data_IF_457459084966
#
_entry.id   IF_457459084966
#
_cell.length_a   1.000
_cell.length_b   1.000
_cell.length_c   1.000
_cell.angle_alpha   90.00
_cell.angle_beta   90.00
_cell.angle_gamma   90.00
#
_symmetry.space_group_name_H-M   'P 1'
#
loop_
_entity.id
_entity.type
_entity.pdbx_description
1 polymer ?
#
# COMPACT_ATOMS: atom_id res chain seq x y z
N UNK A 1 -92.96 -40.13 -59.70
CA UNK A 1 -92.43 -40.63 -58.71
C UNK A 1 -91.48 -40.07 -58.43
N UNK A 2 -90.86 -39.20 -59.95
CA UNK A 2 -89.44 -38.61 -59.87
C UNK A 2 -89.12 -37.22 -59.44
N UNK A 3 -90.03 -36.49 -59.62
CA UNK A 3 -89.92 -35.21 -58.88
C UNK A 3 -90.47 -35.01 -57.59
N UNK A 4 -90.68 -36.25 -56.69
CA UNK A 4 -90.59 -35.93 -55.06
C UNK A 4 -89.30 -36.42 -54.64
N UNK A 5 -88.46 -37.25 -55.25
CA UNK A 5 -86.57 -37.60 -54.67
C UNK A 5 -85.54 -36.47 -55.05
N UNK A 6 -86.12 -35.66 -55.86
CA UNK A 6 -85.43 -34.39 -56.26
C UNK A 6 -85.30 -33.28 -55.49
N UNK A 7 -87.21 -33.13 -54.97
CA UNK A 7 -87.14 -32.11 -54.12
C UNK A 7 -85.80 -32.72 -52.58
N UNK A 8 -85.97 -33.66 -52.52
CA UNK A 8 -85.75 -34.05 -51.11
C UNK A 8 -84.39 -34.45 -51.04
N UNK A 9 -82.91 -34.64 -51.94
CA UNK A 9 -81.63 -33.91 -52.54
C UNK A 9 -81.59 -33.05 -52.42
N UNK A 10 -82.26 -31.95 -52.49
CA UNK A 10 -81.95 -30.55 -52.80
C UNK A 10 -82.20 -29.55 -51.60
N UNK A 11 -83.11 -30.30 -50.55
CA UNK A 11 -83.03 -30.14 -49.27
C UNK A 11 -82.13 -30.68 -48.35
N UNK A 12 -81.52 -31.98 -48.96
CA UNK A 12 -80.59 -32.11 -47.54
C UNK A 12 -79.25 -32.03 -48.22
N UNK A 13 -78.79 -31.21 -49.41
CA UNK A 13 -78.14 -30.70 -49.91
C UNK A 13 -77.90 -29.00 -49.48
N UNK A 14 -78.75 -28.75 -48.88
CA UNK A 14 -78.88 -26.79 -48.32
C UNK A 14 -78.58 -27.10 -46.77
N UNK A 15 -78.63 -28.02 -46.45
CA UNK A 15 -78.30 -28.26 -44.69
C UNK A 15 -77.28 -28.69 -44.31
N UNK A 16 -76.93 -29.26 -45.63
CA UNK A 16 -74.99 -29.51 -45.43
C UNK A 16 -74.45 -27.99 -45.16
N UNK A 17 -74.63 -27.38 -46.14
CA UNK A 17 -73.79 -25.70 -46.75
C UNK A 17 -73.89 -25.11 -44.97
N UNK A 18 -74.81 -25.22 -44.03
CA UNK A 18 -74.71 -24.47 -42.90
C UNK A 18 -74.37 -24.24 -41.44
N UNK A 19 -73.41 -25.82 -41.77
CA UNK A 19 -72.52 -26.35 -40.50
C UNK A 19 -71.34 -25.95 -40.34
N UNK A 20 -71.13 -24.63 -41.34
CA UNK A 20 -69.82 -24.10 -40.58
C UNK A 20 -69.76 -22.89 -39.97
N UNK A 21 -70.26 -23.24 -39.20
CA UNK A 21 -70.23 -21.61 -38.19
C UNK A 21 -68.64 -21.73 -37.82
N UNK A 22 -67.38 -21.22 -38.32
CA UNK A 22 -66.00 -20.83 -37.77
C UNK A 22 -66.06 -20.34 -36.11
N UNK A 23 -66.55 -21.40 -35.13
CA UNK A 23 -66.16 -21.02 -33.88
C UNK A 23 -65.16 -19.97 -33.44
N UNK A 24 -65.17 -18.68 -33.46
CA UNK A 24 -63.75 -17.74 -33.11
C UNK A 24 -63.00 -18.51 -31.74
N UNK A 25 -61.57 -18.75 -32.46
CA UNK A 25 -60.30 -19.41 -31.43
C UNK A 25 -60.97 -18.84 -30.08
N UNK A 26 -61.34 -19.53 -28.74
CA UNK A 26 -61.36 -18.54 -27.27
C UNK A 26 -60.37 -17.57 -27.58
N UNK A 27 -60.70 -16.38 -27.02
CA UNK A 27 -59.48 -15.71 -26.65
C UNK A 27 -58.87 -15.75 -25.71
N UNK A 28 -57.98 -15.56 -26.18
CA UNK A 28 -56.43 -16.38 -24.99
C UNK A 28 -56.54 -15.52 -23.79
N UNK A 29 -56.85 -16.01 -22.55
CA UNK A 29 -56.95 -15.29 -21.54
C UNK A 29 -55.19 -15.05 -21.48
N UNK A 30 -55.19 -13.91 -21.03
CA UNK A 30 -53.89 -13.09 -20.49
C UNK A 30 -53.02 -13.64 -19.80
N UNK A 31 -51.91 -14.40 -19.76
CA UNK A 31 -51.22 -14.60 -18.20
C UNK A 31 -51.59 -13.91 -17.79
N UNK A 32 -51.64 -14.56 -15.85
CA UNK A 32 -51.07 -13.78 -14.80
C UNK A 32 -49.82 -13.20 -14.82
N UNK A 33 -49.33 -12.09 -14.56
CA UNK A 33 -47.70 -11.89 -14.19
C UNK A 33 -47.79 -10.72 -13.30
N UNK A 34 -46.71 -11.60 -12.89
CA UNK A 34 -46.09 -10.38 -11.39
C UNK A 34 -45.24 -9.35 -11.82
N UNK A 35 -45.57 -8.50 -11.31
CA UNK A 35 -45.46 -7.15 -11.58
C UNK A 35 -44.44 -6.42 -10.65
N UNK A 36 -43.44 -5.49 -10.44
CA UNK A 36 -42.47 -4.95 -9.64
C UNK A 36 -42.54 -3.75 -10.41
N UNK A 37 -42.15 -2.96 -9.30
CA UNK A 37 -42.56 -1.40 -9.51
C UNK A 37 -40.87 -0.86 -9.66
N UNK A 38 -40.21 -0.66 -10.98
CA UNK A 38 -39.00 0.17 -10.64
C UNK A 38 -38.75 1.38 -9.90
N UNK A 39 -38.01 1.12 -8.66
CA UNK A 39 -38.21 2.77 -7.80
C UNK A 39 -36.75 3.09 -8.26
N UNK A 40 -36.33 4.08 -8.17
CA UNK A 40 -34.99 4.71 -7.34
C UNK A 40 -34.63 4.07 -6.22
N UNK A 41 -33.08 3.62 -6.05
CA UNK A 41 -32.62 3.52 -4.39
C UNK A 41 -31.17 4.11 -4.96
N UNK A 42 -30.65 3.97 -3.50
CA UNK A 42 -29.45 4.92 -3.33
C UNK A 42 -28.69 3.24 -3.56
N UNK A 43 -27.73 2.79 -3.95
CA UNK A 43 -27.03 2.19 -4.55
C UNK A 43 -25.26 2.36 -4.53
N UNK A 44 -24.40 1.39 -4.15
CA UNK A 44 -22.96 1.84 -3.84
C UNK A 44 -22.28 0.99 -5.06
N UNK A 45 -21.86 1.78 -6.42
CA UNK A 45 -20.50 0.79 -7.43
C UNK A 45 -19.63 0.53 -6.44
N UNK A 46 -19.44 -0.74 -6.18
CA UNK A 46 -18.37 -1.64 -5.84
C UNK A 46 -17.66 -2.73 -6.78
N UNK A 47 -16.64 -2.55 -6.47
CA UNK A 47 -15.71 -3.76 -6.96
C UNK A 47 -14.48 -4.67 -6.32
N UNK A 48 -14.70 -5.90 -5.91
CA UNK A 48 -13.51 -6.79 -5.06
C UNK A 48 -12.07 -7.10 -6.37
N UNK A 49 -11.26 -6.84 -5.25
CA UNK A 49 -9.93 -6.81 -6.01
C UNK A 49 -9.11 -7.96 -4.50
N UNK A 50 -8.67 -8.98 -5.89
CA UNK A 50 -7.51 -10.00 -4.75
C UNK A 50 -6.68 -8.58 -3.94
N UNK A 51 -5.91 -8.80 -3.05
CA UNK A 51 -5.03 -8.38 -2.38
C UNK A 51 -4.37 -8.44 -0.88
N UNK A 52 -3.38 -8.07 -0.55
CA UNK A 52 -2.23 -8.53 0.29
C UNK A 52 -2.24 -7.41 1.30
N UNK A 53 -1.78 -7.27 2.50
CA UNK A 53 -1.66 -6.02 3.46
C UNK A 53 0.15 -6.14 3.67
N UNK A 54 0.52 -5.10 3.12
CA UNK A 54 1.82 -4.48 3.66
C UNK A 54 1.88 -3.60 4.78
N UNK A 55 3.40 -3.64 5.73
CA UNK A 55 3.45 -2.44 6.56
C UNK A 55 3.72 -1.34 5.55
N UNK A 56 3.45 0.16 6.15
CA UNK A 56 4.04 0.77 5.76
C UNK A 56 5.81 1.32 6.00
N UNK A 57 5.91 0.28 7.06
CA UNK A 57 7.21 0.72 8.01
C UNK A 57 7.67 -0.81 8.12
N UNK A 58 7.87 -1.45 7.50
CA UNK A 58 8.62 -2.41 7.79
C UNK A 58 10.23 -2.70 7.39
N UNK A 59 11.36 -2.79 8.34
CA UNK A 59 12.72 -2.28 8.40
C UNK A 59 12.97 -3.57 9.00
N UNK A 60 14.15 -3.75 8.27
CA UNK A 60 15.21 -5.08 8.42
C UNK A 60 16.27 -4.56 9.34
N UNK A 61 16.10 -4.73 10.73
CA UNK A 61 17.36 -4.69 12.03
C UNK A 61 18.73 -5.51 11.50
N UNK A 62 19.73 -4.70 10.93
CA UNK A 62 21.11 -5.28 10.87
C UNK A 62 22.13 -4.66 11.63
N UNK A 63 23.24 -5.34 11.97
CA UNK A 63 24.48 -5.09 12.43
C UNK A 63 25.63 -3.81 11.87
N UNK A 64 25.80 -2.98 12.26
CA UNK A 64 26.59 -2.13 11.88
C UNK A 64 27.83 -2.26 11.93
N UNK A 65 28.01 -2.87 13.07
CA UNK A 65 29.77 -2.82 13.55
C UNK A 65 29.66 -4.72 13.44
N UNK A 66 30.48 -5.08 13.78
CA UNK A 66 31.29 -6.48 14.21
C UNK A 66 31.85 -6.89 15.77
N UNK A 67 30.55 -7.77 16.28
CA UNK A 67 31.74 -7.90 17.78
C UNK A 67 30.22 -8.87 18.36
N UNK A 68 30.85 -9.32 19.71
CA UNK A 68 30.04 -10.81 19.72
C UNK A 68 28.53 -10.39 20.53
N UNK A 69 27.77 -10.97 20.36
CA UNK A 69 26.39 -10.64 21.14
C UNK A 69 26.14 -10.86 22.49
N UNK A 70 26.16 -9.43 22.84
CA UNK A 70 26.46 -9.74 24.50
C UNK A 70 24.70 -9.97 25.30
N UNK A 71 23.79 -8.74 24.60
CA UNK A 71 22.20 -9.21 25.41
C UNK A 71 21.09 -9.24 24.53
N UNK A 72 20.06 -9.83 24.27
CA UNK A 72 19.39 -9.18 23.81
C UNK A 72 18.12 -8.71 24.74
N UNK A 73 17.38 -7.41 24.03
CA UNK A 73 16.56 -6.62 25.43
C UNK A 73 15.11 -6.82 25.13
N UNK A 74 14.65 -7.32 24.36
CA UNK A 74 13.02 -7.94 24.25
C UNK A 74 12.93 -9.34 24.30
N UNK A 75 11.42 -9.35 24.22
CA UNK A 75 10.95 -10.91 23.51
C UNK A 75 10.45 -10.93 22.40
N UNK A 76 10.67 -11.68 21.74
CA UNK A 76 9.47 -11.85 20.27
C UNK A 76 8.23 -11.41 20.55
N UNK A 77 7.73 -10.85 19.03
CA UNK A 77 6.62 -9.98 19.07
C UNK A 77 6.18 -8.91 20.27
N UNK A 78 7.05 -8.24 20.75
CA UNK A 78 7.04 -7.49 22.12
C UNK A 78 6.78 -5.82 21.19
N UNK A 79 6.15 -5.11 22.00
CA UNK A 79 6.15 -3.79 21.14
C UNK A 79 7.12 -3.46 21.68
N UNK A 80 7.40 -2.02 20.53
CA UNK A 80 9.01 -1.34 21.21
C UNK A 80 8.58 0.24 21.06
N UNK A 81 9.07 1.14 21.19
CA UNK A 81 9.42 2.51 21.37
C UNK A 81 10.53 2.87 19.96
N UNK A 82 10.55 4.05 19.32
CA UNK A 82 11.74 4.55 18.77
C UNK A 82 13.01 4.71 20.17
N UNK A 83 13.87 4.33 19.86
CA UNK A 83 15.18 4.54 20.98
C UNK A 83 15.18 3.41 21.62
N UNK A 84 14.45 2.32 21.72
CA UNK A 84 14.69 1.45 22.82
C UNK A 84 15.46 0.36 22.36
N UNK A 85 16.49 0.01 23.16
CA UNK A 85 17.56 -1.08 23.08
C UNK A 85 17.25 -2.39 22.33
N UNK A 86 17.67 -2.81 21.57
CA UNK A 86 17.04 -3.92 21.42
C UNK A 86 18.51 -5.33 21.31
N UNK A 87 19.44 -5.09 20.86
CA UNK A 87 20.88 -5.97 20.98
C UNK A 87 21.91 -4.64 21.59
N UNK A 88 22.57 -5.66 22.58
CA UNK A 88 24.27 -5.48 22.62
C UNK A 88 25.01 -6.05 22.64
N UNK A 89 26.12 -5.16 21.23
CA UNK A 89 27.26 -5.66 21.36
C UNK A 89 28.43 -5.32 22.03
N UNK A 90 29.67 -6.48 21.85
CA UNK A 90 30.76 -6.32 23.13
C UNK A 90 31.14 -4.81 22.70
N UNK A 91 30.94 -3.94 23.66
CA UNK A 91 31.80 -2.08 23.42
C UNK A 91 33.13 -1.94 23.69
N UNK A 92 33.86 -2.94 24.48
CA UNK A 92 35.37 -3.31 24.75
C UNK A 92 36.25 -2.97 23.82
N UNK A 93 36.28 -3.16 22.43
CA UNK A 93 37.09 -2.80 21.70
C UNK A 93 36.79 -2.00 21.07
N UNK A 94 35.66 -1.09 21.34
CA UNK A 94 35.66 0.17 20.39
C UNK A 94 35.20 1.65 21.49
N UNK A 95 35.45 1.01 22.71
CA UNK A 95 35.73 1.83 24.15
C UNK A 95 37.45 1.74 23.87
N UNK A 96 37.91 0.95 23.75
CA UNK A 96 39.76 1.21 23.18
C UNK A 96 39.90 2.06 22.23
N UNK A 97 39.25 1.66 20.94
CA UNK A 97 39.93 2.85 20.04
C UNK A 97 39.00 3.85 20.29
N UNK A 98 38.04 4.77 20.70
CA UNK A 98 37.37 5.73 21.19
C UNK A 98 38.75 6.31 22.13
N UNK A 99 39.88 5.43 23.16
CA UNK A 99 40.44 6.05 24.05
C UNK A 99 41.45 6.21 23.48
N UNK A 100 42.25 5.62 22.31
CA UNK A 100 43.02 5.65 21.59
C UNK A 100 43.09 7.39 20.61
N UNK A 101 41.68 7.12 20.18
CA UNK A 101 41.91 8.56 19.23
C UNK A 101 41.67 10.24 20.12
N UNK A 102 40.88 9.47 21.38
CA UNK A 102 41.25 11.00 22.18
C UNK A 102 42.58 10.83 22.31
N UNK A 103 43.54 10.13 22.97
CA UNK A 103 44.91 10.26 23.52
C UNK A 103 45.33 11.08 21.86
N UNK A 104 45.47 10.75 20.76
CA UNK A 104 46.10 11.33 19.66
C UNK A 104 45.78 12.71 19.46
N UNK A 105 44.29 12.51 19.62
CA UNK A 105 43.50 14.05 19.33
C UNK A 105 44.57 14.77 20.69
N UNK A 106 44.28 14.75 21.80
CA UNK A 106 44.98 15.44 23.03
C UNK A 106 46.79 15.86 22.56
N UNK A 107 47.20 14.84 21.99
CA UNK A 107 48.72 15.09 21.35
C UNK A 107 48.57 16.23 20.06
N UNK A 108 47.72 15.60 19.24
CA UNK A 108 47.65 17.00 18.12
C UNK A 108 47.94 18.07 18.63
N UNK A 109 46.53 18.72 20.05
CA UNK A 109 46.47 19.36 20.55
C UNK A 109 47.72 20.33 20.76
N UNK A 110 48.35 19.63 21.66
CA UNK A 110 49.81 19.98 22.68
C UNK A 110 50.54 20.32 21.41
N UNK A 111 50.64 19.78 20.46
CA UNK A 111 51.77 19.54 19.16
C UNK A 111 51.18 21.37 18.98
N UNK A 112 49.96 21.68 18.07
CA UNK A 112 49.09 22.90 17.84
C UNK A 112 49.61 24.11 18.89
N UNK A 113 49.37 23.72 19.91
CA UNK A 113 50.12 24.83 21.16
C UNK A 113 51.36 25.13 20.93
N UNK A 114 52.07 24.27 20.94
CA UNK A 114 53.54 24.73 20.54
C UNK A 114 54.06 25.63 19.49
N UNK A 115 53.46 24.73 18.38
CA UNK A 115 53.41 25.35 16.73
C UNK A 115 52.96 26.85 16.65
N UNK A 116 51.69 26.92 17.68
CA UNK A 116 51.61 28.42 17.55
C UNK A 116 52.25 29.37 18.33
N UNK A 117 52.98 29.22 19.44
CA UNK A 117 53.85 29.90 20.00
C UNK A 117 55.04 29.91 19.89
N UNK A 118 55.43 29.26 19.13
CA UNK A 118 56.68 28.96 18.05
C UNK A 118 56.40 30.34 16.70
N UNK A 119 55.14 29.91 15.98
CA UNK A 119 55.29 30.88 15.03
C UNK A 119 54.74 32.57 15.48
N UNK A 120 54.14 32.49 16.68
CA UNK A 120 53.41 33.96 17.54
C UNK A 120 55.28 34.34 17.78
N UNK A 121 55.83 33.74 18.22
CA UNK A 121 57.41 34.36 18.69
C UNK A 121 58.28 34.55 17.30
N UNK A 122 58.28 33.61 16.11
CA UNK A 122 58.76 33.69 15.10
C UNK A 122 58.27 35.28 14.20
N UNK A 123 56.90 35.49 14.25
CA UNK A 123 56.43 36.87 13.90
C UNK A 123 57.27 37.93 14.48
N UNK A 124 57.43 38.07 15.58
CA UNK A 124 58.35 39.12 16.05
C UNK A 124 59.58 39.07 16.25
N UNK A 125 60.36 37.82 15.38
CA UNK A 125 61.44 37.94 15.25
C UNK A 125 61.69 38.66 13.94
N UNK A 126 61.15 38.08 12.86
CA UNK A 126 60.99 38.58 11.99
C UNK A 126 61.09 39.95 11.44
N UNK A 127 60.18 40.50 11.95
CA UNK A 127 60.27 41.78 12.22
C UNK A 127 61.24 42.61 13.11
N UNK A 128 61.67 42.02 13.49
CA UNK A 128 62.99 43.02 14.39
C UNK A 128 64.08 42.46 13.47
N UNK A 129 64.32 41.57 12.53
CA UNK A 129 65.01 41.59 11.79
C UNK A 129 66.23 40.13 11.84
N UNK A 130 65.83 39.28 12.98
CA UNK A 130 66.30 38.70 13.37
C UNK A 130 66.09 36.75 13.07
N UNK A 131 65.23 36.41 12.40
CA UNK A 131 65.07 35.45 11.19
C UNK A 131 64.58 35.56 9.77
N UNK A 132 65.17 35.08 8.88
CA UNK A 132 64.76 35.31 7.44
C UNK A 132 63.31 34.91 6.76
N UNK A 133 62.89 35.64 5.75
CA UNK A 133 61.18 35.29 5.65
C UNK A 133 61.46 33.82 5.44
N UNK A 134 61.88 32.75 4.73
CA UNK A 134 61.84 31.53 4.68
C UNK A 134 62.10 30.81 6.15
N UNK A 135 62.44 31.43 7.34
CA UNK A 135 62.25 31.10 8.42
C UNK A 135 60.69 31.13 9.07
N UNK A 136 60.53 32.41 9.02
CA UNK A 136 59.12 32.16 9.07
C UNK A 136 57.75 31.92 8.42
N UNK A 137 58.36 31.50 6.67
CA UNK A 137 57.17 31.08 6.68
C UNK A 137 57.70 29.74 7.02
N UNK A 138 58.34 28.91 6.93
CA UNK A 138 58.55 27.32 7.88
C UNK A 138 57.98 27.19 8.62
N UNK A 139 57.74 28.40 9.88
CA UNK A 139 56.78 28.44 11.17
C UNK A 139 55.45 28.38 10.59
N UNK A 140 54.55 29.60 9.69
CA UNK A 140 54.11 29.41 9.46
C UNK A 140 53.01 27.94 8.88
N UNK A 141 53.86 27.56 7.98
CA UNK A 141 53.48 25.74 7.45
C UNK A 141 53.34 25.17 8.59
N UNK A 142 54.28 24.92 9.64
CA UNK A 142 54.53 24.35 10.59
C UNK A 142 52.59 24.32 11.60
N UNK A 143 53.00 25.59 11.96
CA UNK A 143 51.16 26.37 12.59
C UNK A 143 50.38 25.49 12.09
N UNK A 144 50.00 25.79 10.52
CA UNK A 144 48.69 25.10 9.23
C UNK A 144 48.73 23.80 9.76
N UNK A 145 49.93 23.12 9.30
CA UNK A 145 49.99 21.66 9.18
C UNK A 145 49.59 20.92 10.99
N UNK A 146 50.20 21.44 11.89
CA UNK A 146 49.73 21.12 13.38
C UNK A 146 48.14 21.74 13.51
N UNK A 147 47.53 22.76 12.65
CA UNK A 147 46.01 22.95 13.21
C UNK A 147 45.18 21.67 12.43
N UNK A 148 45.58 21.29 10.92
CA UNK A 148 45.36 20.65 10.23
C UNK A 148 45.20 18.66 11.16
N UNK A 149 46.04 18.77 11.49
CA UNK A 149 46.41 17.50 12.49
C UNK A 149 45.58 17.22 13.53
N UNK A 150 44.80 18.58 14.19
CA UNK A 150 44.30 18.59 15.53
C UNK A 150 42.61 18.33 14.68
N UNK A 151 42.46 18.78 13.59
CA UNK A 151 41.03 18.50 12.18
C UNK A 151 40.84 16.88 12.31
N UNK A 152 41.76 16.30 11.60
CA UNK A 152 42.03 15.29 11.15
C UNK A 152 41.78 14.28 12.54
N UNK A 153 42.45 14.37 13.70
CA UNK A 153 42.38 13.81 15.09
C UNK A 153 40.72 14.09 15.45
N UNK A 154 40.56 15.11 15.24
CA UNK A 154 39.12 15.40 15.92
C UNK A 154 38.39 14.47 14.88
N UNK A 155 38.02 14.63 13.99
CA UNK A 155 37.52 13.12 12.51
C UNK A 155 37.79 11.50 13.04
N UNK A 156 39.07 11.01 13.67
CA UNK A 156 39.19 10.17 13.94
C UNK A 156 38.45 9.91 15.33
N UNK A 157 38.10 10.84 16.01
CA UNK A 157 37.79 10.53 17.41
C UNK A 157 36.17 11.06 17.07
N UNK A 158 35.26 11.54 16.27
CA UNK A 158 34.32 11.11 16.41
C UNK A 158 33.71 9.91 15.28
N UNK A 159 34.46 9.09 14.47
CA UNK A 159 34.07 7.88 14.08
C UNK A 159 34.53 6.83 14.69
N UNK A 160 35.36 6.71 15.82
CA UNK A 160 35.53 5.83 17.05
C UNK A 160 34.22 6.10 18.08
N UNK A 161 33.78 7.08 17.58
CA UNK A 161 32.62 7.63 18.86
C UNK A 161 31.20 6.81 18.30
N UNK A 162 31.07 7.10 16.96
CA UNK A 162 29.87 6.01 16.22
C UNK A 162 29.94 5.18 16.25
N UNK A 163 31.15 4.55 15.74
CA UNK A 163 31.41 2.84 15.86
C UNK A 163 31.48 2.51 17.21
N UNK A 164 31.04 2.91 18.48
CA UNK A 164 30.79 2.77 20.07
C UNK A 164 29.99 2.67 19.91
N UNK A 165 28.60 3.42 19.59
CA UNK A 165 27.53 4.45 19.46
C UNK A 165 26.80 2.72 18.90
N UNK A 166 27.22 2.77 17.55
CA UNK A 166 26.71 1.09 16.83
C UNK A 166 26.37 -0.29 17.51
N UNK A 167 27.37 -0.04 18.87
CA UNK A 167 27.55 -1.29 19.35
C UNK A 167 25.95 -1.68 20.68
N UNK A 168 25.50 0.05 20.46
CA UNK A 168 23.58 -0.81 21.26
C UNK A 168 23.11 -0.39 19.95
N UNK A 169 22.05 -1.19 19.44
CA UNK A 169 21.77 -1.30 18.13
C UNK A 169 20.00 -1.37 18.81
N UNK A 170 19.74 0.36 18.20
CA UNK A 170 18.23 0.73 18.93
C UNK A 170 16.95 0.33 17.87
N UNK A 171 15.84 0.54 18.76
CA UNK A 171 14.62 0.45 17.59
C UNK A 171 14.59 1.82 16.61
N UNK A 172 14.50 1.53 15.23
CA UNK A 172 14.54 3.45 14.44
C UNK A 172 12.87 4.03 14.53
N UNK A 173 12.21 3.25 15.13
CA UNK A 173 10.81 3.54 15.05
C UNK A 173 9.90 2.56 15.89
N UNK A 174 8.60 3.24 16.44
CA UNK A 174 7.93 2.31 16.67
C UNK A 174 7.14 1.30 16.13
N UNK A 175 7.27 -0.07 17.05
CA UNK A 175 6.34 -1.50 16.01
C UNK A 175 6.82 -2.23 16.95
N UNK A 176 6.33 -3.34 15.93
CA UNK A 176 6.34 -4.90 16.89
C UNK A 176 7.57 -5.30 16.22
N UNK A 177 8.38 -6.14 17.17
CA UNK A 177 9.83 -6.87 16.89
C UNK A 177 9.14 -8.39 16.24
N UNK A 178 10.38 -9.03 15.69
CA UNK A 178 9.84 -10.41 14.68
C UNK A 178 10.68 -11.19 15.64
N UNK A 179 11.35 -12.50 15.22
CA UNK A 179 11.86 -13.09 15.76
C UNK A 179 13.50 -12.67 16.05
N UNK A 180 14.07 -12.92 17.12
CA UNK A 180 15.68 -12.55 17.00
C UNK A 180 16.18 -13.94 16.32
N UNK A 181 16.99 -14.10 15.02
CA UNK A 181 17.79 -14.82 14.37
C UNK A 181 19.30 -15.35 15.30
N UNK A 182 20.16 -14.25 15.74
CA UNK A 182 21.26 -14.94 16.40
C UNK A 182 20.65 -14.93 17.71
N UNK A 183 21.37 -15.60 18.28
CA UNK A 183 21.63 -16.08 19.99
C UNK A 183 22.69 -15.09 20.88
N UNK A 184 22.13 -14.77 21.81
CA UNK A 184 23.79 -14.48 23.38
C UNK A 184 24.53 -15.05 22.92
N UNK A 185 25.71 -14.84 22.57
CA UNK A 185 27.29 -15.50 22.40
C UNK A 185 27.54 -15.29 20.94
N UNK A 186 26.95 -15.16 19.89
CA UNK A 186 27.25 -15.51 18.66
C UNK A 186 27.77 -13.97 18.02
N UNK A 187 28.68 -14.37 17.42
CA UNK A 187 29.53 -13.26 16.02
C UNK A 187 28.22 -12.35 15.41
N UNK A 188 28.13 -11.23 15.22
CA UNK A 188 27.07 -10.36 14.68
C UNK A 188 28.46 -9.53 13.84
N UNK A 189 27.77 -8.97 12.36
CA UNK A 189 28.98 -7.67 11.64
C UNK A 189 27.93 -7.99 10.70
N UNK A 190 28.16 -6.57 10.12
CA UNK A 190 27.77 -6.16 8.38
C UNK A 190 26.69 -6.93 7.64
N UNK A 191 27.63 -8.11 7.66
CA UNK A 191 27.56 -9.47 6.37
C UNK A 191 26.82 -10.57 7.10
N UNK A 192 26.35 -10.49 8.13
CA UNK A 192 25.38 -11.49 9.28
C UNK A 192 24.09 -11.66 8.33
N UNK A 193 23.79 -10.35 7.72
CA UNK A 193 22.18 -10.04 7.66
C UNK A 193 21.34 -9.29 8.46
N UNK A 194 19.99 -9.42 8.26
CA UNK A 194 19.02 -9.39 9.04
C UNK A 194 19.12 -10.30 10.95
N UNK A 195 19.21 -9.07 11.90
CA UNK A 195 19.15 -9.85 13.15
C UNK A 195 17.97 -9.94 13.30
N UNK A 196 16.82 -8.96 13.54
CA UNK A 196 15.23 -8.95 13.67
C UNK A 196 14.84 -8.53 12.60
N UNK A 197 13.36 -8.14 12.67
CA UNK A 197 12.64 -7.59 12.05
C UNK A 197 11.82 -6.12 12.62
N UNK A 198 11.29 -5.12 12.56
CA UNK A 198 10.65 -4.31 13.00
C UNK A 198 9.33 -3.88 12.11
N UNK A 199 8.20 -4.43 11.98
CA UNK A 199 6.85 -3.92 11.62
C UNK A 199 6.16 -2.96 12.31
N UNK A 200 6.30 -1.91 11.60
CA UNK A 200 4.90 -0.52 12.43
C UNK A 200 3.59 -1.00 12.41
N UNK A 201 3.14 -0.65 13.51
CA UNK A 201 1.76 -1.10 13.39
C UNK A 201 0.49 -0.12 13.00
N UNK A 202 0.65 0.95 12.95
CA UNK A 202 -0.41 1.82 13.16
C UNK A 202 -0.74 1.65 11.49
N UNK A 203 -0.16 2.08 10.49
CA UNK A 203 0.36 2.12 9.11
C UNK A 203 0.15 0.80 8.05
N UNK A 204 -1.13 0.46 7.99
CA UNK A 204 -1.15 -0.48 7.30
C UNK A 204 -1.30 0.16 5.43
N UNK A 205 -1.21 -0.95 4.19
CA UNK A 205 -1.30 -0.73 3.16
C UNK A 205 -1.94 -1.90 2.68
N UNK A 206 -3.09 -1.86 2.06
CA UNK A 206 -3.62 -2.60 1.04
C UNK A 206 -3.09 -2.25 -0.63
N UNK A 207 -2.54 -3.47 -0.99
CA UNK A 207 -1.82 -3.69 -2.16
C UNK A 207 -2.38 -4.27 -3.34
N UNK A 208 -2.80 -4.08 -4.12
CA UNK A 208 -3.99 -4.35 -5.04
C UNK A 208 -4.09 -4.57 -6.78
N UNK A 209 -4.04 -4.97 -7.60
CA UNK A 209 -3.69 -4.81 -9.13
C UNK A 209 -5.12 -4.03 -9.31
N UNK A 210 -5.35 -2.88 -10.13
CA UNK A 210 -6.23 -2.30 -10.76
C UNK A 210 -6.09 -2.38 -12.23
N UNK A 211 -7.21 -2.82 -12.67
CA UNK A 211 -7.01 -3.18 -14.68
C UNK A 211 -6.54 -1.53 -14.78
N UNK A 212 -6.09 -1.69 -16.00
CA UNK A 212 -5.50 0.09 -16.49
C UNK A 212 -6.83 0.45 -16.49
N UNK A 213 -7.76 0.00 -17.69
CA UNK A 213 -9.27 0.61 -17.84
C UNK A 213 -9.72 1.60 -17.20
N UNK A 214 -9.81 1.06 -15.33
CA UNK A 214 -10.91 1.69 -14.43
C UNK A 214 -9.99 3.20 -14.12
N UNK A 215 -8.88 3.15 -13.83
CA UNK A 215 -7.81 3.74 -13.94
C UNK A 215 -8.04 5.42 -14.92
N UNK A 216 -8.09 4.64 -16.39
CA UNK A 216 -8.10 5.66 -17.59
C UNK A 216 -9.29 6.12 -17.56
N UNK A 217 -10.55 5.39 -16.97
CA UNK A 217 -12.01 5.94 -16.57
C UNK A 217 -12.23 6.91 -15.62
N UNK A 218 -11.46 6.88 -14.43
CA UNK A 218 -11.21 7.56 -13.15
C UNK A 218 -10.43 8.36 -13.25
N UNK A 219 -9.46 8.47 -14.79
CA UNK A 219 -8.79 10.32 -14.77
C UNK A 219 -9.23 10.91 -15.80
N UNK A 220 -9.88 10.88 -16.31
CA UNK A 220 -10.43 11.71 -17.82
C UNK A 220 -11.22 12.74 -16.96
N UNK A 221 -10.95 14.26 -17.68
CA UNK A 221 -11.62 14.94 -17.07
C UNK A 221 -13.56 15.49 -17.08
N UNK A 222 -13.78 14.32 -17.36
CA UNK A 222 -15.29 14.40 -17.51
C UNK A 222 -15.65 12.96 -16.70
N UNK A 223 -15.01 12.82 -16.00
CA UNK A 223 -15.19 10.92 -14.90
C UNK A 223 -16.21 12.10 -13.78
N UNK A 224 -17.10 10.86 -14.01
CA UNK A 224 -18.36 11.33 -13.32
C UNK A 224 -18.03 10.90 -11.59
N UNK A 225 -17.21 10.12 -11.42
CA UNK A 225 -16.02 10.37 -9.71
C UNK A 225 -14.52 10.21 -10.42
N UNK A 226 -14.24 10.95 -9.11
CA UNK A 226 -12.61 11.04 -9.14
C UNK A 226 -11.95 9.98 -8.16
N UNK A 227 -10.73 9.63 -7.82
CA UNK A 227 -10.33 8.72 -7.14
C UNK A 227 -10.47 9.10 -5.40
N UNK A 228 -10.38 10.14 -5.16
CA UNK A 228 -10.91 10.53 -4.05
C UNK A 228 -12.49 10.81 -3.30
N UNK A 229 -13.30 10.34 -4.24
CA UNK A 229 -14.83 9.98 -4.02
C UNK A 229 -14.73 8.20 -4.09
N UNK A 230 -13.87 7.76 -4.22
CA UNK A 230 -13.36 5.90 -3.46
C UNK A 230 -13.00 6.04 -2.19
N UNK A 231 -13.52 5.17 -1.56
CA UNK A 231 -13.10 4.16 -0.42
C UNK A 231 -12.68 2.91 -0.83
N UNK A 232 -12.00 2.16 0.04
CA UNK A 232 -11.54 0.80 0.26
C UNK A 232 -11.84 0.55 1.21
N UNK A 233 -12.98 -0.31 1.31
CA UNK A 233 -13.08 -1.64 2.32
C UNK A 233 -12.64 -2.78 2.44
N UNK A 234 -12.65 -3.49 3.43
CA UNK A 234 -12.11 -4.99 3.44
C UNK A 234 -12.70 -6.07 3.69
N UNK A 235 -12.59 -7.12 2.75
CA UNK A 235 -13.07 -8.52 3.54
C UNK A 235 -11.88 -9.28 3.92
N UNK A 236 -11.74 -9.52 5.63
CA UNK A 236 -11.04 -10.32 5.87
C UNK A 236 -11.20 -12.28 5.01
N UNK A 237 -10.43 -12.69 5.44
CA UNK A 237 -9.94 -14.47 5.39
C UNK A 237 -11.33 -15.23 5.29
N UNK A 238 -11.79 -14.82 6.85
CA UNK A 238 -13.52 -15.35 7.40
C UNK A 238 -14.59 -14.84 6.57
N UNK A 239 -14.45 -13.95 5.87
CA UNK A 239 -15.26 -13.71 5.25
C UNK A 239 -16.22 -12.18 5.89
N UNK A 240 -15.51 -11.74 7.00
CA UNK A 240 -16.14 -10.95 7.64
C UNK A 240 -15.25 -9.31 7.48
N UNK A 241 -16.37 -8.07 7.59
CA UNK A 241 -16.23 -6.94 7.01
C UNK A 241 -14.94 -6.40 7.86
N UNK A 242 -13.98 -6.02 7.33
CA UNK A 242 -12.98 -4.91 8.26
C UNK A 242 -13.35 -3.21 9.37
N UNK A 243 -13.44 -3.29 10.27
CA UNK A 243 -14.63 -2.36 10.35
C UNK A 243 -14.24 -0.91 10.09
N UNK A 244 -13.17 -0.26 9.68
CA UNK A 244 -12.37 0.76 9.26
C UNK A 244 -12.20 0.69 7.42
N UNK A 245 -12.57 1.84 6.82
CA UNK A 245 -11.81 1.59 5.26
C UNK A 245 -10.68 2.49 5.12
N UNK A 246 -10.36 2.22 3.91
CA UNK A 246 -8.93 3.24 3.76
C UNK A 246 -9.21 3.89 2.93
N UNK A 247 -7.87 4.84 2.37
CA UNK A 247 -8.29 5.72 1.31
C UNK A 247 -6.84 5.29 0.47
N UNK A 248 -6.96 5.39 -1.34
CA UNK A 248 -5.98 5.19 -2.16
C UNK A 248 -5.35 6.42 -2.37
N UNK A 249 -3.91 6.06 -2.09
CA UNK A 249 -2.72 7.00 -2.12
C UNK A 249 -1.89 7.05 -3.16
N UNK A 250 -1.91 5.85 -3.90
CA UNK A 250 -0.35 5.19 -4.75
C UNK A 250 -0.99 4.40 -6.00
N UNK A 251 -0.67 4.68 -7.10
CA UNK A 251 -0.87 4.39 -8.44
C UNK A 251 0.65 3.90 -8.92
N UNK A 252 0.89 3.02 -9.50
CA UNK A 252 2.37 2.43 -9.88
C UNK A 252 2.44 3.78 -11.48
N UNK A 253 2.90 3.75 -11.36
CA UNK A 253 3.73 4.49 -12.78
C UNK A 253 3.94 4.02 -13.75
N UNK A 254 3.96 2.74 -13.72
CA UNK A 254 3.93 1.58 -14.63
C UNK A 254 2.61 0.56 -14.80
N UNK A 255 1.83 0.31 -16.19
CA UNK A 255 1.15 -0.77 -15.95
C UNK A 255 2.16 -2.09 -16.51
N UNK A 256 1.92 -3.06 -15.81
CA UNK A 256 2.08 -4.75 -16.17
C UNK A 256 2.01 -5.18 -17.44
N UNK A 257 2.74 -5.20 -18.11
CA UNK A 257 2.54 -5.40 -19.98
C UNK A 257 1.93 -6.86 -19.75
N UNK A 258 1.98 -8.01 -19.05
CA UNK A 258 1.33 -9.55 -18.59
C UNK A 258 0.23 -8.74 -17.79
N UNK A 259 -0.50 -8.64 -17.41
CA UNK A 259 -1.77 -8.79 -16.66
C UNK A 259 -2.54 -7.27 -17.01
N UNK A 260 -1.91 -6.13 -17.45
CA UNK A 260 -2.92 -5.04 -18.13
C UNK A 260 -3.16 -4.37 -16.84
N UNK A 261 -2.72 -4.63 -16.02
CA UNK A 261 -2.91 -3.48 -14.28
C UNK A 261 -1.86 -2.69 -14.11
N UNK A 262 -2.16 -2.41 -12.92
CA UNK A 262 -1.58 -1.06 -12.11
C UNK A 262 -1.61 -1.65 -10.78
N UNK A 263 -0.57 -1.41 -9.65
CA UNK A 263 -0.38 -1.83 -8.58
C UNK A 263 -1.04 -0.50 -8.09
N UNK A 264 -1.98 -0.34 -7.36
CA UNK A 264 -2.53 0.61 -6.59
C UNK A 264 -2.25 -0.19 -4.60
N UNK A 265 -2.05 0.99 -4.00
CA UNK A 265 -2.11 1.22 -2.44
C UNK A 265 -3.05 1.92 -1.55
N UNK A 266 -3.31 1.40 -0.72
CA UNK A 266 -4.64 2.05 -0.13
C UNK A 266 -4.17 2.13 1.17
N UNK A 267 -4.04 3.46 2.33
CA UNK A 267 -3.82 3.36 3.59
C UNK A 267 -4.69 2.58 4.57
N UNK A 268 -4.70 2.39 5.04
CA UNK A 268 -5.65 1.29 5.92
C UNK A 268 -5.47 1.83 7.65
N UNK A 269 -6.13 2.05 8.25
CA UNK A 269 -6.06 2.11 9.83
C UNK A 269 -5.84 0.94 10.20
N UNK A 270 -5.03 0.63 11.21
CA UNK A 270 -4.68 -0.86 12.31
C UNK A 270 -4.75 -0.49 13.30
N UNK A 271 -5.90 0.32 14.43
CA UNK A 271 -5.76 0.61 15.75
C UNK A 271 -5.99 -0.18 16.54
N UNK A 272 -6.69 -1.94 16.23
CA UNK A 272 -6.82 -3.17 16.80
C UNK A 272 -5.82 -3.94 16.37
N UNK A 273 -5.11 -3.66 15.92
CA UNK A 273 -3.54 -5.00 15.26
C UNK A 273 -4.33 -5.62 14.72
N UNK A 274 -5.10 -6.15 13.74
CA UNK A 274 -6.06 -7.12 13.21
C UNK A 274 -5.24 -7.79 11.59
N UNK A 275 -4.63 -6.05 11.54
CA UNK A 275 -3.81 -6.26 10.26
C UNK A 275 -2.71 -6.49 10.16
N UNK A 276 -2.30 -7.48 9.70
CA UNK A 276 -0.55 -8.19 9.65
C UNK A 276 0.32 -7.85 8.03
N UNK A 277 1.17 -7.60 8.02
CA UNK A 277 1.67 -8.05 6.71
C UNK A 277 1.71 -9.29 6.23
N UNK A 278 1.83 -9.68 5.27
CA UNK A 278 1.16 -11.12 3.93
C UNK A 278 -0.17 -11.14 4.67
N UNK A 279 -1.24 -10.77 5.46
CA UNK A 279 -2.35 -11.15 5.24
C UNK A 279 -3.27 -11.20 3.89
N UNK A 280 -3.92 -12.12 3.02
CA UNK A 280 -4.36 -11.82 1.83
C UNK A 280 -5.63 -11.95 2.50
N UNK A 281 -6.36 -10.72 1.06
CA UNK A 281 -7.41 -9.85 2.07
C UNK A 281 -8.20 -9.80 0.54
N UNK A 282 -9.76 -9.18 0.63
CA UNK A 282 -10.19 -8.68 -0.56
C UNK A 282 -10.87 -7.51 -0.42
N UNK A 283 -9.76 -6.55 -1.24
CA UNK A 283 -9.89 -4.69 -0.89
C UNK A 283 -11.07 -4.62 -2.15
N UNK A 284 -12.05 -4.42 -1.09
CA UNK A 284 -13.30 -3.38 -2.33
C UNK A 284 -13.56 -2.21 -2.40
N UNK A 285 -13.37 -1.71 -3.44
CA UNK A 285 -13.27 -0.41 -3.74
C UNK A 285 -14.76 0.00 -4.19
N UNK A 286 -15.43 0.89 -2.99
CA UNK A 286 -16.60 1.57 -3.08
C UNK A 286 -16.34 3.14 -3.65
N UNK A 287 -17.90 3.69 -4.30
CA UNK A 287 -17.63 5.07 -3.98
C UNK A 287 -18.43 5.31 -2.76
N UNK A 288 -17.79 6.61 -1.68
CA UNK A 288 -18.35 7.05 -0.36
C UNK A 288 -19.84 7.49 -0.72
N UNK A 289 -20.25 8.36 -1.23
CA UNK A 289 -21.84 8.27 -1.96
C UNK A 289 -22.39 7.27 -2.63
N UNK A 290 -23.76 7.04 -1.76
CA UNK A 290 -24.35 6.17 -3.10
C UNK A 290 -24.94 7.48 -4.42
N UNK A 291 -25.22 6.21 -5.28
CA UNK A 291 -25.65 7.34 -6.50
C UNK A 291 -27.31 6.61 -6.43
N UNK A 292 -27.77 7.55 -6.82
CA UNK A 292 -29.50 6.97 -7.07
C UNK A 292 -29.48 6.65 -8.34
N UNK A 293 -29.89 5.11 -8.60
CA UNK A 293 -30.54 4.46 -9.79
C UNK A 293 -31.66 3.98 -9.93
N UNK A 294 -32.48 3.18 -10.98
CA UNK A 294 -33.41 2.93 -11.05
C UNK A 294 -33.43 1.05 -10.84
N UNK A 295 -33.55 0.91 -9.63
CA UNK A 295 -33.58 -0.63 -9.18
C UNK A 295 -34.79 -1.80 -10.14
N UNK A 296 -34.32 -2.70 -10.40
CA UNK A 296 -35.49 -3.94 -10.54
C UNK A 296 -34.12 -5.21 -9.97
N UNK A 297 -35.53 -5.87 -10.07
CA UNK A 297 -35.36 -7.27 -9.50
C UNK A 297 -34.51 -8.18 -10.55
N UNK A 298 -33.01 -8.51 -10.22
CA UNK A 298 -32.45 -9.74 -11.06
C UNK A 298 -33.16 -10.88 -11.88
N UNK A 299 -34.74 -10.86 -11.31
CA UNK A 299 -35.18 -12.11 -11.40
C UNK A 299 -35.99 -11.57 -12.95
N UNK A 300 -36.35 -9.97 -12.88
CA UNK A 300 -37.13 -9.24 -14.16
C UNK A 300 -35.94 -9.48 -15.46
N UNK A 301 -34.61 -9.84 -15.17
CA UNK A 301 -33.79 -9.82 -16.08
C UNK A 301 -33.82 -10.93 -17.33
N UNK A 302 -33.43 -10.21 -18.21
CA UNK A 302 -33.95 -11.61 -19.68
C UNK A 302 -32.77 -11.07 -20.63
N UNK A 303 -32.02 -12.22 -21.14
CA UNK A 303 -30.86 -12.02 -22.24
C UNK A 303 -31.16 -12.82 -23.19
N UNK A 304 -31.46 -12.61 -24.44
CA UNK A 304 -31.46 -13.24 -25.74
C UNK A 304 -29.74 -13.03 -27.02
N UNK A 305 -30.24 -13.25 -27.82
CA UNK A 305 -28.64 -12.92 -28.65
C UNK A 305 -28.67 -11.39 -29.11
N UNK A 306 -29.73 -10.23 -28.77
CA UNK A 306 -29.88 -9.18 -28.94
C UNK A 306 -28.95 -8.13 -27.78
N UNK A 307 -29.18 -9.36 -26.69
CA UNK A 307 -28.30 -8.59 -25.35
C UNK A 307 -29.64 -8.41 -24.25
N UNK A 308 -29.41 -7.64 -23.67
CA UNK A 308 -30.33 -7.54 -21.84
C UNK A 308 -31.20 -6.85 -21.94
N UNK A 309 -31.97 -7.74 -22.19
CA UNK A 309 -33.64 -6.55 -21.68
C UNK A 309 -34.40 -7.18 -20.46
N UNK A 310 -35.39 -6.05 -20.36
CA UNK A 310 -36.54 -6.60 -19.32
C UNK A 310 -38.11 -6.17 -20.17
N UNK A 311 -38.92 -6.72 -19.64
CA UNK A 311 -39.65 -6.54 -20.12
C UNK A 311 -41.24 -5.64 -18.86
N UNK A 312 -41.35 -4.74 -19.69
CA UNK A 312 -42.29 -3.82 -18.63
C UNK A 312 -43.63 -3.35 -19.35
N UNK A 313 -44.38 -4.21 -18.48
CA UNK A 313 -46.11 -3.18 -18.25
C UNK A 313 -45.71 -2.01 -19.02
N UNK A 314 -47.07 -1.72 -19.67
CA UNK A 314 -47.52 -0.26 -20.35
C UNK A 314 -48.82 -0.04 -20.10
N UNK A 315 -49.17 0.77 -20.41
CA UNK A 315 -50.81 1.00 -20.52
C UNK A 315 -51.68 0.15 -20.96
N UNK A 316 -52.90 -0.19 -20.45
CA UNK A 316 -53.41 -1.11 -21.14
C UNK A 316 -52.92 -2.58 -21.32
N UNK A 317 -52.30 -2.80 -20.07
CA UNK A 317 -51.61 -4.18 -19.92
C UNK A 317 -50.71 -4.71 -21.26
N UNK A 318 -50.41 -3.88 -21.95
CA UNK A 318 -49.53 -4.23 -22.82
C UNK A 318 -47.35 -3.97 -22.42
N UNK A 319 -47.38 -5.31 -23.11
CA UNK A 319 -45.73 -5.54 -22.59
C UNK A 319 -45.02 -5.13 -23.81
N UNK A 320 -43.99 -4.05 -23.29
CA UNK A 320 -42.79 -3.59 -24.35
C UNK A 320 -41.67 -4.27 -23.69
N UNK A 321 -40.50 -3.96 -24.78
CA UNK A 321 -39.44 -4.37 -24.31
C UNK A 321 -38.39 -3.25 -24.24
N UNK A 322 -37.53 -3.39 -23.03
CA UNK A 322 -36.89 -2.62 -22.76
C UNK A 322 -35.30 -2.93 -23.51
N UNK A 323 -34.75 -2.51 -24.44
CA UNK A 323 -32.74 -3.06 -23.85
C UNK A 323 -32.24 -2.42 -22.55
N UNK A 324 -31.40 -3.26 -22.14
CA UNK A 324 -30.67 -2.62 -21.23
C UNK A 324 -29.11 -2.38 -21.58
N UNK A 325 -28.67 -1.62 -21.70
CA UNK A 325 -26.82 -1.23 -22.29
C UNK A 325 -25.89 -0.90 -20.99
#
# INVERSE_FOLDING_TARGET
MQHRIIALSVLALSLLLGACEKKAPPEAQAPEVFVVIASEQPYYPQRGFNAHVESKSDVNITAEVTGKLLAIHFKEGDDVSAGTPLFDIDPAPYKAALARAKAELAKAEANKANAIKNFARGKKLVEDGYISASEYDTLEARELEATAAVEAAKAAVESAAVDLEYTTIKAPQDGRVGRAKPSVGDVVSPGYGVLTTLVGKNDMEVVFQLPERLLLVAQRPDAKAKVEDFEVALTMPDGTEYPHTGTIHYFSNRVDPSTGTVETRAAIPNPNDLLRPGLYVQAVVRVKEPIMGLMIPQAALQVDQRGTYVLAVGEHNTVKRINLT
#
